data_IF_281587655290
#
_entry.id   IF_281587655290
#
_cell.length_a   1.000
_cell.length_b   1.000
_cell.length_c   1.000
_cell.angle_alpha   90.00
_cell.angle_beta   90.00
_cell.angle_gamma   90.00
#
_symmetry.space_group_name_H-M   'P 1'
#
loop_
_entity.id
_entity.type
_entity.pdbx_description
1 polymer ?
#
# COMPACT_ATOMS: atom_id res chain seq x y z
N UNK A 1 -7.31 9.67 -46.35
CA UNK A 1 -8.02 8.69 -45.30
C UNK A 1 -6.04 8.19 -45.18
N UNK A 2 -5.38 8.50 -43.79
CA UNK A 2 -4.31 7.70 -43.13
C UNK A 2 -4.37 6.76 -43.02
N UNK A 3 -4.36 5.23 -43.31
CA UNK A 3 -4.27 4.13 -42.84
C UNK A 3 -3.60 4.05 -42.31
N UNK A 4 -3.99 3.83 -40.43
CA UNK A 4 -3.41 3.59 -39.60
C UNK A 4 -2.28 2.43 -39.47
N UNK A 5 -1.16 2.69 -40.02
CA UNK A 5 -0.09 2.02 -40.05
C UNK A 5 0.63 0.69 -39.19
N UNK A 6 -0.27 1.42 -37.71
CA UNK A 6 0.55 0.77 -36.01
C UNK A 6 -0.84 0.51 -35.74
N UNK A 7 -1.67 -0.23 -36.21
CA UNK A 7 -2.62 -1.15 -35.19
C UNK A 7 -2.20 -2.00 -35.31
N UNK A 8 -1.90 -2.96 -33.99
CA UNK A 8 -1.91 -3.99 -33.54
C UNK A 8 -2.91 -4.95 -32.61
N UNK A 9 -3.46 -5.82 -33.80
CA UNK A 9 -4.61 -6.30 -33.23
C UNK A 9 -4.59 -7.67 -31.60
N UNK A 10 -5.49 -7.60 -31.19
CA UNK A 10 -5.48 -8.34 -29.92
C UNK A 10 -5.23 -9.66 -30.51
N UNK A 11 -4.35 -10.50 -30.06
CA UNK A 11 -4.16 -11.77 -30.30
C UNK A 11 -4.93 -12.96 -29.74
N UNK A 12 -5.66 -13.85 -30.03
CA UNK A 12 -6.83 -14.50 -30.09
C UNK A 12 -6.75 -15.39 -28.94
N UNK A 13 -5.56 -15.64 -28.04
CA UNK A 13 -5.18 -16.21 -26.67
C UNK A 13 -5.56 -15.33 -25.54
N UNK A 14 -5.50 -13.90 -25.97
CA UNK A 14 -5.42 -12.94 -25.15
C UNK A 14 -7.39 -12.68 -25.31
N UNK A 15 -7.94 -12.65 -26.09
CA UNK A 15 -9.08 -12.26 -26.39
C UNK A 15 -10.42 -13.46 -25.86
N UNK A 16 -9.64 -15.04 -26.35
CA UNK A 16 -10.18 -16.02 -25.20
C UNK A 16 -10.98 -15.98 -24.13
N UNK A 17 -9.87 -15.00 -23.38
CA UNK A 17 -10.02 -15.32 -21.76
C UNK A 17 -10.42 -13.91 -21.37
N UNK A 18 -10.08 -12.35 -22.10
CA UNK A 18 -10.09 -11.27 -21.55
C UNK A 18 -11.04 -11.06 -20.52
N UNK A 19 -11.10 -9.85 -19.71
CA UNK A 19 -12.20 -9.49 -18.92
C UNK A 19 -13.26 -8.64 -19.82
N UNK A 20 -12.53 -7.51 -20.58
CA UNK A 20 -13.09 -6.96 -21.27
C UNK A 20 -12.71 -7.01 -22.99
N UNK A 21 -13.68 -7.43 -23.45
CA UNK A 21 -13.20 -6.97 -24.90
C UNK A 21 -13.68 -5.39 -25.38
N UNK A 22 -13.90 -5.32 -26.58
CA UNK A 22 -14.17 -3.99 -27.16
C UNK A 22 -15.38 -3.34 -26.77
N UNK A 23 -16.34 -4.47 -27.09
CA UNK A 23 -17.73 -3.62 -27.20
C UNK A 23 -18.14 -3.86 -25.77
N UNK A 24 -17.33 -4.77 -24.66
CA UNK A 24 -17.83 -4.33 -23.43
C UNK A 24 -16.88 -3.36 -22.47
N UNK A 25 -16.36 -3.07 -23.06
CA UNK A 25 -15.57 -1.65 -23.28
C UNK A 25 -16.06 -0.26 -23.32
N UNK A 26 -16.74 -0.32 -24.71
CA UNK A 26 -17.45 0.74 -24.64
C UNK A 26 -18.57 0.78 -24.39
N UNK A 27 -18.92 -0.51 -23.91
CA UNK A 27 -20.93 -0.54 -22.51
C UNK A 27 -20.02 -0.17 -21.41
N UNK A 28 -19.09 -0.19 -20.91
CA UNK A 28 -18.60 -0.02 -19.20
C UNK A 28 -18.48 1.50 -19.32
N UNK A 29 -17.37 1.89 -20.19
CA UNK A 29 -16.92 3.54 -20.30
C UNK A 29 -18.61 4.42 -20.19
N UNK A 30 -18.70 3.95 -21.69
CA UNK A 30 -20.41 4.77 -21.51
C UNK A 30 -21.25 4.86 -20.29
N UNK A 31 -21.80 3.69 -19.70
CA UNK A 31 -22.33 3.63 -18.08
C UNK A 31 -21.55 4.64 -17.10
N UNK A 32 -19.92 4.19 -17.20
CA UNK A 32 -19.37 4.62 -16.13
C UNK A 32 -19.27 6.56 -16.14
N UNK A 33 -19.81 7.33 -17.90
CA UNK A 33 -19.69 8.78 -17.86
C UNK A 33 -21.76 8.86 -18.03
N UNK A 34 -22.42 8.26 -18.48
CA UNK A 34 -23.68 8.29 -18.15
C UNK A 34 -24.61 8.53 -17.20
N UNK A 35 -23.95 7.50 -15.89
CA UNK A 35 -24.72 6.41 -15.00
C UNK A 35 -23.11 6.21 -13.75
N UNK A 36 -22.40 7.06 -13.63
CA UNK A 36 -21.48 7.10 -12.67
C UNK A 36 -21.60 6.24 -11.25
N UNK A 37 -23.23 6.66 -11.09
CA UNK A 37 -23.76 5.86 -9.51
C UNK A 37 -23.64 4.67 -9.95
N UNK A 38 -24.67 4.08 -10.91
CA UNK A 38 -25.18 3.05 -11.41
C UNK A 38 -23.07 2.07 -11.26
N UNK A 39 -22.57 2.68 -12.10
CA UNK A 39 -21.43 1.85 -12.35
C UNK A 39 -20.46 1.68 -11.58
N UNK A 40 -20.35 2.95 -10.76
CA UNK A 40 -19.11 2.84 -9.12
C UNK A 40 -20.10 1.61 -8.41
N UNK A 41 -21.49 1.42 -8.24
CA UNK A 41 -22.33 1.21 -6.96
C UNK A 41 -21.63 -0.66 -7.69
N UNK A 42 -21.76 -1.01 -8.60
CA UNK A 42 -21.85 -2.41 -9.51
C UNK A 42 -20.09 -2.73 -9.48
N UNK A 43 -19.04 -1.61 -9.21
CA UNK A 43 -17.62 -2.15 -8.89
C UNK A 43 -17.51 -1.89 -7.86
N UNK A 44 -18.00 -1.42 -6.39
CA UNK A 44 -17.83 -1.49 -5.27
C UNK A 44 -17.85 -2.94 -4.86
N UNK A 45 -19.11 -4.30 -5.36
CA UNK A 45 -19.43 -5.08 -5.10
C UNK A 45 -17.97 -5.91 -5.12
N UNK A 46 -16.92 -5.78 -5.84
CA UNK A 46 -15.85 -6.23 -5.96
C UNK A 46 -15.08 -6.16 -4.16
N UNK A 47 -15.61 -5.51 -3.48
CA UNK A 47 -14.80 -5.32 -2.20
C UNK A 47 -15.44 -5.85 -1.19
N UNK A 48 -14.92 -6.48 -0.32
CA UNK A 48 -16.00 -7.23 1.09
C UNK A 48 -15.87 -5.80 2.21
N UNK A 49 -17.60 -5.07 2.00
CA UNK A 49 -17.54 -4.34 3.11
C UNK A 49 -18.49 -4.40 4.21
N UNK A 50 -18.06 -3.66 5.24
CA UNK A 50 -18.49 -4.22 6.61
C UNK A 50 -19.63 -3.46 6.97
N UNK A 51 -19.66 -2.34 6.51
CA UNK A 51 -21.38 -1.94 6.08
C UNK A 51 -21.40 -1.19 4.31
N UNK A 52 -22.46 -1.66 3.93
CA UNK A 52 -22.15 -1.73 2.33
C UNK A 52 -22.27 -0.21 2.24
N UNK A 53 -21.73 0.78 1.33
CA UNK A 53 -22.26 2.09 0.74
C UNK A 53 -23.73 2.13 0.38
N UNK A 54 -24.49 3.33 0.91
CA UNK A 54 -25.56 3.66 -0.32
C UNK A 54 -25.75 4.88 -0.95
N UNK A 55 -24.25 5.43 -0.67
CA UNK A 55 -24.24 7.28 -1.38
C UNK A 55 -22.91 6.54 -2.01
N UNK A 56 -23.10 6.21 -3.50
CA UNK A 56 -21.60 6.02 -4.33
C UNK A 56 -21.11 6.81 -4.40
N UNK A 57 -21.49 8.12 -5.33
CA UNK A 57 -20.60 9.26 -5.57
C UNK A 57 -21.44 10.53 -5.07
N UNK A 58 -20.38 11.71 -4.16
CA UNK A 58 -20.84 12.72 -4.14
C UNK A 58 -19.49 13.85 -4.23
N UNK A 59 -19.47 14.30 -5.46
CA UNK A 59 -18.03 15.00 -5.44
C UNK A 59 -18.69 16.32 -6.20
N UNK A 60 -18.13 17.80 -5.57
CA UNK A 60 -17.63 18.81 -6.39
C UNK A 60 -16.32 19.14 -6.67
N UNK A 61 -16.14 20.12 -7.30
CA UNK A 61 -14.61 20.31 -7.72
C UNK A 61 -15.08 21.65 -8.08
N UNK A 62 -16.02 22.76 -7.54
CA UNK A 62 -16.13 23.66 -7.72
C UNK A 62 -15.09 24.85 -6.83
N UNK A 63 -14.33 25.73 -7.29
CA UNK A 63 -13.38 26.62 -6.83
C UNK A 63 -13.77 26.62 -5.25
N UNK A 64 -14.63 27.07 -4.98
CA UNK A 64 -14.71 27.60 -3.42
C UNK A 64 -15.22 26.31 -2.35
N UNK A 65 -15.99 25.06 -3.45
CA UNK A 65 -16.29 24.33 -2.26
C UNK A 65 -15.49 22.42 -2.92
N UNK A 66 -14.32 21.96 -2.91
CA UNK A 66 -13.42 20.57 -3.71
C UNK A 66 -14.11 20.37 -2.38
N UNK A 67 -14.98 19.23 -2.48
CA UNK A 67 -15.46 18.14 -1.42
C UNK A 67 -15.70 16.82 -2.46
N UNK A 68 -14.76 15.70 -2.20
CA UNK A 68 -14.65 14.55 -3.05
C UNK A 68 -14.63 13.51 -2.22
N UNK A 69 -16.08 12.83 -2.12
CA UNK A 69 -16.71 11.92 -1.65
C UNK A 69 -17.05 10.64 -2.30
N UNK A 70 -16.47 9.19 -2.12
CA UNK A 70 -16.99 8.03 -2.57
C UNK A 70 -16.89 6.84 -1.73
N UNK A 71 -18.25 6.60 -1.53
CA UNK A 71 -19.09 5.72 -0.61
C UNK A 71 -19.13 6.12 0.58
N UNK A 72 -19.62 6.97 0.76
CA UNK A 72 -19.43 8.05 2.14
C UNK A 72 -19.89 7.60 3.51
N UNK A 73 -20.37 6.46 3.52
CA UNK A 73 -21.44 5.99 4.25
C UNK A 73 -21.27 4.49 4.44
N UNK A 74 -20.37 4.46 3.41
CA UNK A 74 -19.66 2.75 3.94
C UNK A 74 -18.50 2.45 4.72
N UNK A 75 -18.75 1.17 5.11
CA UNK A 75 -17.41 0.86 6.02
C UNK A 75 -16.91 -0.26 6.04
N UNK A 76 -15.32 -0.58 5.40
CA UNK A 76 -14.65 -1.36 5.21
C UNK A 76 -13.04 -1.80 5.93
N UNK A 77 -12.39 -2.79 5.83
CA UNK A 77 -10.51 -2.78 6.07
C UNK A 77 -10.21 -3.24 5.03
N UNK A 78 -8.97 -1.99 4.60
CA UNK A 78 -8.26 -2.59 3.36
C UNK A 78 -6.92 -3.97 3.78
N UNK A 79 -6.76 -3.87 4.61
CA UNK A 79 -6.18 -5.06 5.29
C UNK A 79 -6.89 -6.47 5.15
N UNK A 80 -8.04 -6.19 5.61
CA UNK A 80 -9.06 -7.65 5.50
C UNK A 80 -9.72 -7.94 4.03
N UNK A 81 -9.75 -6.85 3.09
CA UNK A 81 -9.85 -7.55 1.57
C UNK A 81 -8.67 -7.84 0.92
N UNK A 82 -7.69 -7.18 1.35
CA UNK A 82 -5.74 -7.80 1.10
C UNK A 82 -5.80 -9.13 1.57
N UNK A 83 -6.29 -10.11 2.77
CA UNK A 83 -5.55 -10.84 3.59
C UNK A 83 -6.65 -11.60 3.93
N UNK A 84 -7.36 -11.31 5.00
CA UNK A 84 -8.60 -12.73 5.85
C UNK A 84 -9.79 -12.79 4.69
N UNK A 85 -10.12 -12.28 3.49
CA UNK A 85 -11.32 -12.62 2.84
C UNK A 85 -10.80 -13.93 1.75
N UNK A 86 -9.33 -14.15 1.89
CA UNK A 86 -8.50 -14.75 0.73
C UNK A 86 -8.10 -15.99 1.45
N UNK A 87 -7.99 -16.32 3.18
CA UNK A 87 -7.77 -16.82 4.04
C UNK A 87 -8.21 -18.68 3.63
N UNK A 88 -9.81 -18.50 3.52
CA UNK A 88 -10.27 -19.94 3.56
C UNK A 88 -10.30 -20.57 1.95
N UNK A 89 -9.67 -19.73 0.86
CA UNK A 89 -9.59 -20.54 -0.33
C UNK A 89 -7.98 -20.79 -0.89
N UNK A 90 -7.68 -19.80 -0.61
CA UNK A 90 -5.77 -19.24 -0.70
C UNK A 90 -5.23 -19.17 0.11
N UNK A 91 -5.38 -19.47 1.66
CA UNK A 91 -4.47 -19.30 2.64
C UNK A 91 -2.84 -19.77 2.16
N UNK A 92 -2.76 -21.19 2.01
CA UNK A 92 -1.51 -21.68 1.49
C UNK A 92 -0.90 -21.18 -0.19
N UNK A 93 -1.81 -20.29 -0.57
CA UNK A 93 -1.43 -19.89 -2.18
C UNK A 93 -0.41 -18.85 -1.77
N UNK A 94 1.08 -18.44 -2.12
CA UNK A 94 1.64 -17.18 -2.49
C UNK A 94 1.17 -16.68 -3.04
N UNK A 95 0.84 -15.15 -1.83
CA UNK A 95 0.88 -13.70 -2.17
C UNK A 95 1.86 -13.25 -2.44
N UNK A 96 2.81 -12.99 -2.23
CA UNK A 96 4.24 -12.30 -2.21
C UNK A 96 5.55 -12.97 -2.46
N UNK A 97 5.91 -13.16 -4.02
CA UNK A 97 7.62 -13.78 -4.39
C UNK A 97 8.36 -12.77 -4.03
N UNK A 98 9.14 -12.61 -3.48
CA UNK A 98 10.29 -11.80 -3.03
C UNK A 98 11.34 -12.20 -3.66
N UNK A 99 11.95 -11.27 -4.32
CA UNK A 99 13.16 -11.73 -5.16
C UNK A 99 14.35 -10.78 -4.38
N UNK A 100 15.47 -11.40 -3.79
CA UNK A 100 16.59 -10.29 -3.48
C UNK A 100 17.48 -9.63 -4.35
N UNK A 101 18.32 -8.86 -3.93
CA UNK A 101 19.15 -8.34 -5.17
C UNK A 101 19.71 -9.42 -5.41
N UNK A 102 20.52 -10.28 -4.39
CA UNK A 102 21.11 -11.49 -4.93
C UNK A 102 20.13 -12.61 -5.06
N UNK A 103 20.60 -13.33 -6.35
CA UNK A 103 19.24 -14.33 -7.10
C UNK A 103 18.80 -15.27 -6.34
N UNK A 104 20.26 -15.99 -5.77
CA UNK A 104 19.61 -16.72 -4.82
C UNK A 104 19.13 -16.57 -3.27
N UNK A 105 18.45 -15.36 -3.28
CA UNK A 105 18.41 -15.33 -2.00
C UNK A 105 16.21 -14.64 -2.40
N UNK A 106 15.74 -15.50 -2.07
CA UNK A 106 14.14 -15.57 -2.45
C UNK A 106 13.44 -16.09 -1.76
N UNK A 107 11.97 -15.60 -1.27
CA UNK A 107 11.16 -15.76 -0.08
C UNK A 107 9.32 -16.17 -1.16
N UNK A 108 9.12 -16.84 -0.85
CA UNK A 108 7.55 -17.33 -0.92
C UNK A 108 6.86 -17.48 0.19
N UNK A 109 5.87 -16.33 0.06
CA UNK A 109 5.23 -15.99 1.43
C UNK A 109 3.49 -15.92 1.18
N UNK A 110 2.73 -17.29 1.48
CA UNK A 110 1.50 -17.07 1.75
C UNK A 110 0.68 -15.87 2.61
N UNK A 111 -0.76 -16.15 1.96
CA UNK A 111 -1.95 -15.65 2.06
C UNK A 111 -1.89 -15.85 4.13
N UNK A 112 -1.54 -16.99 4.50
CA UNK A 112 -1.69 -17.31 5.53
C UNK A 112 0.02 -16.79 6.45
N UNK A 113 0.82 -16.47 6.12
CA UNK A 113 2.17 -16.30 6.44
C UNK A 113 2.24 -14.40 6.32
N UNK A 114 2.02 -14.23 5.33
CA UNK A 114 1.31 -12.27 5.21
C UNK A 114 0.47 -12.37 6.12
N UNK A 115 -0.75 -12.42 6.73
CA UNK A 115 -2.04 -12.37 7.73
C UNK A 115 -1.20 -12.71 9.05
N UNK A 116 -0.54 -13.04 8.99
CA UNK A 116 -0.08 -13.76 10.41
C UNK A 116 1.04 -12.44 11.01
N UNK A 117 2.01 -12.41 10.09
CA UNK A 117 2.67 -11.34 10.11
C UNK A 117 2.74 -10.08 10.01
N UNK A 118 1.29 -9.84 9.19
CA UNK A 118 0.84 -8.85 9.57
C UNK A 118 -0.40 -8.20 10.65
N UNK A 119 -0.76 -9.11 11.40
CA UNK A 119 -1.44 -8.89 12.71
C UNK A 119 -0.50 -8.59 14.00
N UNK A 120 0.51 -9.81 13.59
CA UNK A 120 1.76 -9.69 14.36
C UNK A 120 2.06 -7.99 14.83
N UNK A 121 2.51 -7.36 13.59
CA UNK A 121 2.64 -6.47 13.29
C UNK A 121 2.16 -5.12 13.52
N UNK A 122 0.54 -5.65 13.45
CA UNK A 122 -0.48 -4.47 13.72
C UNK A 122 -0.74 -4.56 15.41
N UNK A 123 -0.78 -5.61 16.15
CA UNK A 123 -0.55 -5.93 17.40
C UNK A 123 1.05 -4.74 18.04
N UNK A 124 2.06 -5.24 17.36
CA UNK A 124 3.18 -4.60 17.63
C UNK A 124 2.95 -3.08 18.06
N UNK A 125 2.75 -2.32 16.77
CA UNK A 125 2.53 -0.81 16.26
C UNK A 125 1.12 -0.37 17.72
N UNK A 126 0.09 -0.94 17.84
CA UNK A 126 -0.71 -0.96 19.01
C UNK A 126 0.19 -0.57 20.39
N UNK A 127 1.02 -1.61 20.57
CA UNK A 127 1.48 -1.55 22.12
C UNK A 127 2.83 -0.55 22.45
N UNK A 128 3.32 0.05 20.84
CA UNK A 128 3.53 1.02 20.88
C UNK A 128 3.13 2.21 20.77
N UNK A 129 1.43 2.30 20.98
CA UNK A 129 1.22 3.48 20.88
C UNK A 129 0.19 4.32 19.78
N UNK A 130 0.29 3.51 18.59
CA UNK A 130 0.07 4.23 17.90
C UNK A 130 -1.96 3.49 17.84
N UNK A 131 -2.70 4.54 17.46
CA UNK A 131 -3.78 4.75 17.10
C UNK A 131 -4.40 4.82 15.97
N UNK A 132 -5.94 4.47 15.48
CA UNK A 132 -6.52 5.10 14.34
C UNK A 132 -6.34 6.54 14.17
N UNK A 133 -5.63 6.88 13.15
CA UNK A 133 -5.56 8.30 12.23
C UNK A 133 -4.45 8.45 12.50
N UNK A 134 -3.58 7.72 13.47
CA UNK A 134 -2.08 8.02 13.96
C UNK A 134 -1.25 8.10 12.40
N UNK A 135 -0.30 9.26 11.88
CA UNK A 135 1.02 8.48 10.59
C UNK A 135 2.00 8.12 11.28
N UNK A 136 2.46 6.66 10.47
CA UNK A 136 3.50 5.81 10.65
C UNK A 136 4.55 6.54 9.63
N UNK A 137 5.85 6.43 9.66
CA UNK A 137 6.72 6.85 8.24
C UNK A 137 6.87 5.47 7.94
N UNK A 138 7.56 5.13 6.78
CA UNK A 138 8.24 4.08 6.43
C UNK A 138 9.23 4.52 5.42
N UNK A 139 10.14 4.10 5.62
CA UNK A 139 11.62 4.38 5.30
C UNK A 139 12.11 3.07 5.04
N UNK A 140 11.72 2.11 4.12
CA UNK A 140 11.74 1.02 3.88
C UNK A 140 12.36 0.35 2.48
N UNK A 141 13.19 -0.78 2.32
CA UNK A 141 14.28 -1.03 1.14
C UNK A 141 12.58 -1.84 0.64
N UNK A 142 12.74 -3.03 -0.56
CA UNK A 142 12.16 -3.40 -1.20
C UNK A 142 12.34 -5.00 -0.90
N UNK A 143 11.48 -5.34 0.60
CA UNK A 143 10.81 -6.50 1.16
C UNK A 143 9.87 -6.81 1.51
N UNK A 144 9.85 -7.73 2.41
CA UNK A 144 8.10 -8.24 2.44
C UNK A 144 7.75 -7.56 3.96
N UNK A 145 8.29 -6.96 4.21
CA UNK A 145 8.12 -6.48 5.83
C UNK A 145 7.76 -4.89 5.49
N UNK A 146 7.84 -4.17 4.08
CA UNK A 146 7.63 -3.04 3.69
C UNK A 146 5.98 -3.18 3.11
N UNK A 147 5.06 -3.95 2.59
CA UNK A 147 4.13 -4.84 2.20
C UNK A 147 3.21 -4.83 3.49
N UNK A 148 3.97 -5.92 4.48
CA UNK A 148 3.25 -6.48 5.88
C UNK A 148 3.13 -4.70 6.81
N UNK A 149 4.14 -3.79 7.09
CA UNK A 149 4.07 -2.47 7.73
C UNK A 149 3.00 -1.56 7.04
N UNK A 150 2.90 -1.91 5.43
CA UNK A 150 1.69 -0.67 4.57
C UNK A 150 0.30 -1.49 5.58
N UNK A 151 0.05 -2.78 5.13
CA UNK A 151 -0.85 -3.23 5.55
C UNK A 151 -1.05 -3.38 6.74
N UNK A 152 -0.38 -3.46 8.24
CA UNK A 152 -0.56 -3.24 9.91
C UNK A 152 -1.14 -2.43 9.85
N UNK A 153 -0.52 -0.80 9.64
CA UNK A 153 -1.06 0.28 9.58
C UNK A 153 -2.82 0.37 8.85
N UNK A 154 -2.78 0.17 7.78
CA UNK A 154 -4.39 -0.35 7.07
C UNK A 154 -5.52 -0.70 7.95
N UNK A 155 -4.94 -2.25 8.61
CA UNK A 155 -5.49 -2.76 9.74
C UNK A 155 -5.98 -2.02 10.76
N UNK A 156 -5.09 -1.05 11.46
CA UNK A 156 -5.85 -0.15 12.28
C UNK A 156 -5.95 0.64 12.15
N UNK A 157 -6.00 1.17 11.10
CA UNK A 157 -6.54 2.81 10.70
C UNK A 157 -5.58 3.47 11.15
N UNK A 158 -4.25 3.57 10.84
CA UNK A 158 -3.27 4.11 11.40
C UNK A 158 -2.44 4.60 9.43
N UNK A 159 -2.40 6.32 9.58
CA UNK A 159 -2.21 6.77 8.07
C UNK A 159 -0.63 6.02 7.77
N UNK A 160 -0.12 5.17 6.74
CA UNK A 160 1.05 5.30 6.32
C UNK A 160 1.88 6.13 5.62
N UNK A 161 2.77 6.82 5.61
CA UNK A 161 3.47 7.55 5.03
C UNK A 161 4.97 7.02 4.05
N UNK A 162 5.13 6.55 3.22
CA UNK A 162 6.09 6.00 2.58
C UNK A 162 6.73 6.81 2.13
N UNK A 163 8.51 6.63 2.33
CA UNK A 163 9.53 7.83 1.95
C UNK A 163 10.12 6.67 0.96
N UNK A 164 10.37 6.64 -0.42
CA UNK A 164 11.67 6.22 -1.13
C UNK A 164 12.95 5.93 -0.10
N UNK A 165 13.87 4.95 -0.35
CA UNK A 165 14.82 4.53 0.89
C UNK A 165 16.08 5.29 -0.25
N UNK A 166 15.84 5.60 -1.15
CA UNK A 166 17.10 6.73 -1.95
C UNK A 166 17.00 8.01 -1.64
N UNK A 167 16.28 8.63 -0.93
CA UNK A 167 15.96 9.54 -0.79
C UNK A 167 17.40 10.41 0.88
N UNK A 168 17.33 11.64 0.81
CA UNK A 168 18.37 11.91 1.74
C UNK A 168 17.95 12.29 3.33
N UNK A 169 18.59 12.05 3.92
CA UNK A 169 18.30 12.57 5.63
C UNK A 169 16.89 14.06 5.95
N UNK A 170 17.65 14.65 5.09
CA UNK A 170 16.40 16.03 5.19
C UNK A 170 15.08 16.13 4.78
N UNK A 171 15.09 15.39 3.29
CA UNK A 171 13.94 15.04 2.70
C UNK A 171 13.29 13.76 3.71
N UNK A 172 13.81 12.90 4.33
CA UNK A 172 13.01 11.85 5.59
C UNK A 172 12.71 13.22 6.63
N UNK A 173 13.23 13.73 6.76
CA UNK A 173 13.13 14.69 8.25
C UNK A 173 11.84 15.31 7.71
N UNK A 174 11.89 16.06 6.71
CA UNK A 174 10.63 17.05 6.24
C UNK A 174 9.23 16.27 5.62
N UNK A 175 9.23 14.77 5.62
CA UNK A 175 8.00 14.34 5.53
C UNK A 175 7.30 13.56 7.14
N UNK A 176 8.73 13.32 7.81
CA UNK A 176 8.50 12.53 9.10
C UNK A 176 7.33 13.79 10.17
N UNK A 177 8.22 15.44 9.79
CA UNK A 177 7.82 16.23 10.22
C UNK A 177 6.48 16.68 9.72
N UNK A 178 5.99 16.95 8.25
CA UNK A 178 5.20 17.31 7.57
C UNK A 178 3.76 16.20 7.81
N UNK A 179 4.10 15.08 8.26
CA UNK A 179 3.02 13.73 8.26
C UNK A 179 2.69 13.01 9.79
N UNK A 180 3.27 14.41 10.67
CA UNK A 180 3.00 14.39 12.08
C UNK A 180 3.13 13.13 12.61
N UNK A 181 4.27 12.09 12.04
CA UNK A 181 4.75 11.13 12.33
C UNK A 181 5.38 10.66 13.63
N UNK A 182 4.58 9.37 14.40
CA UNK A 182 4.80 9.33 15.49
C UNK A 182 5.78 8.08 15.93
N UNK A 183 6.09 7.18 14.20
CA UNK A 183 6.96 6.35 14.42
C UNK A 183 7.30 6.21 13.50
N UNK A 184 8.70 6.04 13.16
CA UNK A 184 9.25 5.53 11.47
C UNK A 184 9.60 3.84 11.74
N UNK A 185 9.50 3.24 10.31
CA UNK A 185 9.75 1.79 10.08
C UNK A 185 10.86 2.01 9.19
N UNK A 186 11.70 1.06 9.49
CA UNK A 186 13.40 1.42 8.72
C UNK A 186 13.82 0.01 8.70
N UNK A 187 15.07 -0.62 7.71
CA UNK A 187 15.84 -1.25 7.84
C UNK A 187 17.02 -0.63 8.37
N UNK A 188 17.83 -1.58 8.93
CA UNK A 188 19.25 -1.18 8.98
C UNK A 188 20.18 -0.68 7.70
N UNK A 189 19.94 -1.46 6.61
CA UNK A 189 20.62 -1.23 5.71
C UNK A 189 19.38 -1.02 4.32
N UNK A 190 19.76 -0.52 3.11
CA UNK A 190 19.31 -1.68 1.81
C UNK A 190 20.36 -2.25 1.08
N UNK A 191 20.11 -3.61 0.22
CA UNK A 191 20.72 -4.27 -0.90
C UNK A 191 20.38 -3.67 -1.98
N UNK A 192 21.15 -2.99 -3.10
CA UNK A 192 20.55 -2.32 -4.54
C UNK A 192 21.45 -2.43 -5.51
N UNK A 193 21.16 -2.86 -6.48
CA UNK A 193 22.73 -3.27 -7.55
C UNK A 193 23.99 -3.57 -6.81
N UNK A 194 23.52 -4.88 -5.73
CA UNK A 194 24.90 -4.66 -5.02
C UNK A 194 25.48 -3.96 -4.26
N UNK A 195 24.96 -2.55 -4.02
CA UNK A 195 25.20 -1.59 -3.34
C UNK A 195 24.40 -1.11 -2.33
N UNK A 196 25.22 -1.03 -0.92
CA UNK A 196 24.78 -1.04 0.23
C UNK A 196 24.08 0.37 0.63
N UNK A 197 22.50 0.95 1.12
CA UNK A 197 22.43 2.10 1.39
C UNK A 197 21.88 2.16 2.89
N UNK A 198 22.95 3.14 3.60
CA UNK A 198 22.40 2.87 5.47
C UNK A 198 21.21 3.71 5.86
N UNK A 199 20.08 2.73 5.52
CA UNK A 199 19.02 3.77 6.16
C UNK A 199 18.55 3.57 7.35
N UNK A 200 18.77 3.02 8.86
CA UNK A 200 19.53 3.48 9.91
C UNK A 200 20.41 4.51 10.23
N UNK A 201 21.02 5.03 9.41
CA UNK A 201 21.75 6.17 9.68
C UNK A 201 21.07 7.34 9.04
N UNK A 202 20.97 7.04 7.99
CA UNK A 202 20.14 8.35 7.06
C UNK A 202 18.86 8.57 8.04
N UNK A 203 17.57 7.56 9.08
CA UNK A 203 16.93 7.62 10.03
C UNK A 203 17.63 8.75 11.17
N UNK A 204 18.80 8.02 11.69
CA UNK A 204 19.25 8.72 12.73
C UNK A 204 19.53 10.06 12.27
N UNK A 205 20.14 10.18 11.31
CA UNK A 205 20.26 11.78 10.56
C UNK A 205 19.44 12.50 10.87
N UNK A 206 18.30 12.15 9.83
CA UNK A 206 17.08 12.69 10.01
C UNK A 206 16.14 13.12 11.38
N UNK A 207 16.43 12.51 12.35
CA UNK A 207 15.54 12.56 13.57
C UNK A 207 16.51 13.39 14.31
N UNK A 208 17.52 14.03 14.55
CA UNK A 208 18.87 15.27 14.82
C UNK A 208 18.00 16.94 14.09
N UNK A 209 16.87 16.70 13.01
CA UNK A 209 16.44 18.32 12.78
C UNK A 209 15.49 18.54 13.22
N UNK A 210 15.07 20.01 13.64
CA UNK A 210 14.27 20.70 14.46
C UNK A 210 12.70 19.89 13.79
N UNK A 211 11.80 20.16 14.60
CA UNK A 211 10.48 19.32 14.65
C UNK A 211 10.10 17.85 14.38
N UNK A 212 11.43 16.82 14.22
CA UNK A 212 11.80 15.67 14.48
C UNK A 212 11.09 14.93 15.99
N UNK A 213 11.00 15.80 16.67
CA UNK A 213 10.80 15.37 18.17
C UNK A 213 9.11 14.60 17.94
N UNK A 214 8.43 14.32 17.08
CA UNK A 214 7.35 14.01 16.98
C UNK A 214 7.32 12.41 16.72
N UNK A 215 8.20 11.74 15.79
CA UNK A 215 8.79 10.63 16.22
C UNK A 215 9.12 9.86 17.43
N UNK A 216 8.89 9.37 18.05
CA UNK A 216 9.34 8.69 19.41
C UNK A 216 9.66 7.29 19.70
N UNK A 217 9.27 6.47 18.37
CA UNK A 217 10.24 5.17 18.10
C UNK A 217 10.30 5.01 16.32
N UNK A 218 11.32 4.10 16.46
CA UNK A 218 12.46 3.28 15.69
C UNK A 218 12.29 2.20 15.41
N UNK A 219 11.18 1.53 14.60
CA UNK A 219 11.13 -0.15 13.93
C UNK A 219 12.81 -0.28 13.32
N UNK A 220 13.35 -1.33 13.47
CA UNK A 220 14.24 -1.03 12.68
C UNK A 220 14.03 -3.01 12.14
N UNK A 221 14.05 -3.47 11.05
CA UNK A 221 14.26 -4.36 10.38
C UNK A 221 15.64 -4.81 9.51
N UNK A 222 16.14 -5.83 10.58
CA UNK A 222 17.75 -6.53 10.51
C UNK A 222 17.78 -7.21 9.12
N UNK A 223 18.15 -6.38 7.71
CA UNK A 223 18.45 -6.79 6.73
C UNK A 223 19.78 -7.51 6.27
N UNK A 224 20.55 -6.78 6.73
CA UNK A 224 22.01 -7.06 6.16
C UNK A 224 22.89 -7.71 7.41
N UNK A 225 22.68 -7.31 8.75
CA UNK A 225 22.98 -6.74 9.97
C UNK A 225 24.36 -6.36 9.74
N UNK A 226 24.70 -5.54 9.47
CA UNK A 226 25.62 -4.17 9.24
C UNK A 226 25.85 -3.54 10.65
N UNK A 227 26.70 -2.62 10.84
CA UNK A 227 26.99 -2.18 11.83
C UNK A 227 26.19 -0.75 12.08
N UNK A 228 25.45 -0.20 12.99
CA UNK A 228 24.44 0.58 13.34
C UNK A 228 24.38 0.91 14.32
N UNK A 229 24.32 2.38 14.62
CA UNK A 229 24.63 3.48 15.84
C UNK A 229 22.80 2.67 16.15
N UNK A 230 22.80 2.67 17.74
CA UNK A 230 21.52 2.47 18.59
C UNK A 230 21.16 3.46 19.44
N UNK A 231 20.11 3.93 19.82
CA UNK A 231 19.42 5.17 20.64
C UNK A 231 18.32 4.04 21.62
N UNK A 232 18.97 3.53 22.92
CA UNK A 232 18.16 3.46 23.72
C UNK A 232 16.82 4.14 24.24
N UNK A 233 15.48 3.31 24.47
CA UNK A 233 14.50 4.32 24.82
C UNK A 233 13.34 4.33 23.08
N UNK A 234 14.53 4.49 22.28
CA UNK A 234 13.86 4.78 20.88
C UNK A 234 13.57 3.89 19.84
N UNK A 235 14.92 2.85 19.57
CA UNK A 235 14.89 2.01 18.76
C UNK A 235 14.99 0.74 19.14
N UNK A 236 13.80 -0.11 18.08
CA UNK A 236 13.47 -1.04 18.78
C UNK A 236 13.37 -2.65 17.34
N UNK A 237 14.03 -3.56 17.43
CA UNK A 237 14.54 -4.31 16.51
C UNK A 237 12.80 -4.94 15.85
N UNK A 238 12.42 -4.87 15.01
CA UNK A 238 11.58 -5.41 13.99
C UNK A 238 11.07 -6.79 14.73
N UNK A 239 11.84 -7.71 14.96
CA UNK A 239 11.36 -9.06 15.11
C UNK A 239 11.29 -9.11 16.86
N UNK A 240 11.83 -8.67 17.14
CA UNK A 240 12.03 -8.23 18.69
C UNK A 240 10.88 -8.15 19.28
N UNK A 241 9.73 -7.14 18.61
CA UNK A 241 8.55 -6.65 18.88
C UNK A 241 7.63 -7.62 18.05
N UNK A 242 7.47 -8.10 17.02
CA UNK A 242 6.67 -8.33 16.25
C UNK A 242 6.18 -9.98 16.25
N UNK A 243 7.97 -10.70 17.04
CA UNK A 243 7.47 -12.09 17.32
C UNK A 243 7.09 -12.55 18.51
N UNK A 244 6.67 -11.63 19.74
CA UNK A 244 6.25 -11.84 21.16
C UNK A 244 4.78 -11.28 20.55
N UNK A 245 4.27 -11.16 19.61
CA UNK A 245 2.46 -10.51 19.32
C UNK A 245 1.56 -12.16 18.53
N UNK A 246 0.23 -11.37 19.48
CA UNK A 246 -0.70 -12.36 18.87
C UNK A 246 -0.93 -12.79 16.99
N UNK A 247 -0.94 -13.25 16.33
CA UNK A 247 -1.06 -13.36 15.45
C UNK A 247 -2.50 -13.13 14.78
N UNK A 248 -3.34 -13.09 15.69
CA UNK A 248 -4.80 -12.30 15.69
C UNK A 248 -5.27 -10.72 16.23
N UNK A 249 -4.98 -10.34 15.46
CA UNK A 249 -5.55 -8.48 15.15
C UNK A 249 -6.70 -8.36 14.44
N UNK A 250 -7.81 -7.92 15.37
CA UNK A 250 -8.97 -7.76 14.82
C UNK A 250 -8.95 -6.42 13.87
N UNK A 251 -9.77 -6.47 12.38
CA UNK A 251 -9.69 -5.56 11.53
C UNK A 251 -10.24 -4.54 12.40
N UNK A 252 -10.08 -2.87 12.43
CA UNK A 252 -10.51 -1.74 12.32
C UNK A 252 -11.79 -1.25 11.43
N UNK A 253 -12.72 -1.30 11.49
CA UNK A 253 -13.62 -0.66 10.83
C UNK A 253 -13.64 0.76 10.54
N UNK A 254 -13.02 1.06 9.28
CA UNK A 254 -12.76 2.22 8.64
C UNK A 254 -14.07 2.96 7.66
N UNK A 255 -13.72 4.14 7.69
CA UNK A 255 -15.50 4.49 7.03
C UNK A 255 -14.49 4.69 5.58
N UNK A 256 -15.13 4.54 4.29
CA UNK A 256 -14.45 4.14 3.52
C UNK A 256 -13.48 6.43 2.48
N UNK A 257 -14.04 7.43 3.76
CA UNK A 257 -13.45 8.35 3.33
C UNK A 257 -12.07 8.69 4.91
N UNK A 258 -12.00 7.60 5.90
CA UNK A 258 -11.17 7.43 6.25
C UNK A 258 -9.93 7.55 5.71
N UNK A 259 -8.39 8.60 6.05
CA UNK A 259 -7.15 8.82 5.19
C UNK A 259 -6.36 7.06 5.70
N UNK A 260 -5.78 6.61 4.47
CA UNK A 260 -5.44 5.55 4.10
C UNK A 260 -3.92 5.73 4.24
N UNK A 261 -3.33 6.33 3.79
CA UNK A 261 -2.33 6.81 3.15
C UNK A 261 -1.76 8.53 2.74
N UNK A 262 -0.60 8.40 3.00
CA UNK A 262 0.26 10.18 2.47
C UNK A 262 1.44 9.43 1.80
N UNK A 263 1.35 10.04 0.50
CA UNK A 263 2.19 10.03 -0.33
C UNK A 263 3.03 11.40 -0.76
N UNK A 264 4.02 11.63 -0.22
CA UNK A 264 4.81 13.26 -0.80
C UNK A 264 5.45 13.08 -1.52
N UNK A 265 4.68 14.16 -2.34
CA UNK A 265 5.45 14.28 -4.28
C UNK A 265 5.90 15.55 -4.51
N UNK A 266 6.88 15.86 -5.23
CA UNK A 266 7.40 16.96 -5.47
C UNK A 266 6.30 18.15 -6.15
N UNK A 267 6.26 19.11 -5.36
CA UNK A 267 5.67 19.99 -6.51
C UNK A 267 6.78 21.25 -7.04
N UNK A 268 5.59 21.72 -8.07
CA UNK A 268 6.68 22.77 -8.49
C UNK A 268 6.68 24.25 -8.00
N UNK A 269 6.67 24.26 -7.06
CA UNK A 269 7.34 25.08 -6.04
C UNK A 269 7.11 24.85 -4.55
N UNK A 270 8.33 24.74 -3.49
CA UNK A 270 7.55 24.85 -1.80
C UNK A 270 8.34 23.52 -1.55
N UNK A 271 7.58 23.27 -0.14
CA UNK A 271 7.90 21.97 0.56
C UNK A 271 7.25 21.06 -0.22
N UNK A 272 7.75 19.40 -0.02
CA UNK A 272 6.99 18.63 -1.00
C UNK A 272 5.52 18.14 -0.35
N UNK A 273 4.04 17.92 -0.90
CA UNK A 273 2.76 18.05 -0.78
C UNK A 273 2.33 16.73 -0.28
N UNK A 274 1.93 16.30 0.49
CA UNK A 274 1.86 14.87 1.14
C UNK A 274 0.21 14.44 1.17
N UNK A 275 -0.01 14.01 -0.50
CA UNK A 275 -0.69 13.78 -0.92
C UNK A 275 -1.90 12.86 -0.13
N UNK A 276 -2.92 13.03 0.06
CA UNK A 276 -3.99 11.70 0.58
C UNK A 276 -4.64 10.98 0.08
N UNK A 277 -4.61 9.79 0.36
CA UNK A 277 -5.68 8.55 -0.02
C UNK A 277 -6.35 8.45 0.38
N UNK A 278 -8.15 8.47 0.43
CA UNK A 278 -8.66 7.55 2.06
C UNK A 278 -9.23 6.19 0.98
N UNK A 279 -9.98 5.43 1.71
CA UNK A 279 -9.99 3.72 1.81
C UNK A 279 -10.76 3.16 0.94
N UNK A 280 -12.10 3.54 1.04
CA UNK A 280 -12.85 2.59 -0.03
C UNK A 280 -13.15 3.07 -1.70
N UNK A 281 -13.12 4.19 -2.13
CA UNK A 281 -12.76 4.73 -3.20
C UNK A 281 -11.34 4.22 -4.05
N UNK A 282 -10.24 4.57 -2.88
CA UNK A 282 -8.74 4.14 -3.78
C UNK A 282 -8.81 2.55 -4.01
N UNK A 283 -9.19 1.96 -2.96
CA UNK A 283 -8.94 -0.14 -3.15
C UNK A 283 -10.05 -0.06 -4.14
N UNK A 284 -11.21 0.34 -4.23
CA UNK A 284 -12.07 -0.18 -5.48
C UNK A 284 -11.56 0.23 -6.69
N UNK A 285 -11.08 1.10 -7.14
CA UNK A 285 -10.01 1.22 -8.16
C UNK A 285 -9.08 1.09 -8.33
N UNK A 286 -8.17 0.78 -7.27
CA UNK A 286 -6.73 -0.01 -7.97
C UNK A 286 -7.15 -1.50 -7.89
N UNK A 287 -7.77 -2.15 -7.23
CA UNK A 287 -8.50 -3.78 -7.62
C UNK A 287 -8.88 -3.63 -9.28
N UNK A 288 -9.85 -2.87 -9.32
CA UNK A 288 -10.80 -2.76 -10.67
C UNK A 288 -9.87 -2.42 -11.73
N UNK A 289 -8.73 -1.87 -11.77
CA UNK A 289 -7.96 -1.58 -12.55
C UNK A 289 -6.76 -2.75 -13.00
N UNK A 290 -6.54 -2.89 -12.04
CA UNK A 290 -5.84 -4.53 -11.50
C UNK A 290 -5.99 -5.45 -12.30
N UNK A 291 -7.61 -5.77 -12.50
CA UNK A 291 -8.15 -6.77 -12.93
C UNK A 291 -8.26 -6.02 -14.19
N UNK A 292 -8.64 -5.52 -14.77
CA UNK A 292 -9.18 -5.21 -16.15
C UNK A 292 -8.00 -4.78 -17.35
N UNK A 293 -7.10 -4.26 -16.32
CA UNK A 293 -5.91 -3.36 -17.55
C UNK A 293 -4.40 -4.24 -17.59
N UNK A 294 -4.10 -5.26 -16.17
CA UNK A 294 -3.15 -6.43 -16.45
C UNK A 294 -4.07 -7.27 -17.10
N UNK A 295 -5.11 -7.86 -17.20
CA UNK A 295 -6.12 -8.47 -17.48
C UNK A 295 -6.44 -9.84 -16.94
N UNK A 296 -5.50 -9.60 -15.45
CA UNK A 296 -5.12 -10.76 -14.32
C UNK A 296 -6.40 -11.31 -14.10
N UNK A 297 -5.92 -12.82 -14.57
CA UNK A 297 -6.82 -14.02 -14.28
C UNK A 297 -6.12 -14.72 -12.74
N UNK A 298 -7.22 -15.28 -12.50
CA UNK A 298 -6.80 -16.31 -10.89
C UNK A 298 -6.01 -17.17 -11.32
N UNK A 299 -4.89 -17.36 -10.36
CA UNK A 299 -3.22 -18.04 -10.30
C UNK A 299 -2.53 -17.65 -11.16
N UNK A 300 -2.11 -16.61 -11.88
CA UNK A 300 -1.15 -15.54 -12.70
C UNK A 300 -0.74 -15.28 -11.48
N UNK A 301 1.03 -15.51 -12.27
CA UNK A 301 2.09 -14.16 -10.95
C UNK A 301 2.12 -13.11 -11.82
N UNK A 302 1.87 -12.04 -10.99
CA UNK A 302 1.97 -10.79 -11.86
C UNK A 302 3.35 -9.68 -11.08
N UNK A 303 4.06 -9.15 -11.44
CA UNK A 303 5.34 -8.93 -11.60
C UNK A 303 5.11 -7.08 -11.84
N UNK A 304 5.12 -6.44 -10.64
CA UNK A 304 5.36 -4.79 -11.36
C UNK A 304 7.05 -4.43 -10.11
N UNK A 305 7.39 -3.82 -11.76
CA UNK A 305 9.21 -3.84 -11.22
C UNK A 305 9.23 -2.37 -10.49
N UNK A 306 8.28 -1.58 -9.84
CA UNK A 306 7.98 -0.06 -9.36
C UNK A 306 8.90 -0.61 -8.00
N UNK A 307 8.84 0.94 -7.50
CA UNK A 307 9.42 1.01 -5.94
C UNK A 307 7.94 1.21 -5.10
N UNK A 308 7.98 0.24 -3.99
CA UNK A 308 6.74 0.57 -2.51
C UNK A 308 7.01 2.28 -2.62
N UNK A 309 8.00 2.80 -2.18
CA UNK A 309 8.04 4.15 -2.73
C UNK A 309 7.39 5.06 -3.66
N UNK A 310 6.72 4.44 -4.25
CA UNK A 310 6.18 5.20 -5.21
C UNK A 310 4.64 4.33 -5.55
N UNK A 311 3.63 5.64 -6.40
CA UNK A 311 2.36 5.53 -6.26
C UNK A 311 1.75 3.95 -6.84
N UNK A 312 3.15 3.78 -7.79
CA UNK A 312 2.69 2.09 -8.58
C UNK A 312 2.86 1.06 -7.55
N UNK A 313 3.80 1.21 -6.78
CA UNK A 313 3.82 0.08 -5.58
C UNK A 313 2.90 0.52 -4.50
N UNK A 314 2.32 1.34 -4.53
CA UNK A 314 1.14 1.22 -3.52
C UNK A 314 0.07 0.52 -4.32
N UNK A 315 -0.47 0.94 -5.51
CA UNK A 315 -1.78 0.50 -6.02
C UNK A 315 -1.21 -0.91 -7.21
N UNK A 316 -0.25 -1.05 -7.44
CA UNK A 316 0.25 -2.36 -8.23
C UNK A 316 1.09 -3.69 -7.84
N UNK A 317 1.55 -3.02 -6.30
CA UNK A 317 2.84 -4.12 -5.74
C UNK A 317 1.86 -4.49 -4.70
N UNK A 318 1.19 -3.69 -3.83
CA UNK A 318 0.59 -4.22 -2.97
C UNK A 318 -1.03 -4.15 -2.83
N UNK A 319 -1.66 -3.08 -3.07
CA UNK A 319 -3.11 -3.02 -3.21
C UNK A 319 -4.01 -3.62 -3.68
N UNK A 320 -3.78 -3.53 -5.08
CA UNK A 320 -4.55 -3.86 -6.12
C UNK A 320 -4.66 -5.63 -6.44
N UNK A 321 -3.29 -5.64 -6.71
CA UNK A 321 -2.99 -7.55 -6.43
C UNK A 321 -3.36 -7.99 -5.87
N UNK A 322 -2.72 -8.03 -4.24
CA UNK A 322 -3.68 -8.40 -2.95
C UNK A 322 -5.16 -8.53 -3.13
N UNK A 323 -5.67 -7.26 -3.32
CA UNK A 323 -7.26 -7.41 -3.12
C UNK A 323 -7.75 -8.57 -3.72
N UNK A 324 -7.43 -8.46 -5.01
CA UNK A 324 -7.71 -9.92 -5.97
C UNK A 324 -7.30 -11.46 -5.95
N UNK A 325 -6.66 -11.59 -4.94
CA UNK A 325 -6.02 -12.48 -4.65
C UNK A 325 -5.10 -13.07 -4.80
N UNK A 326 -4.09 -12.44 -5.82
CA UNK A 326 -3.24 -12.72 -6.78
C UNK A 326 -1.46 -12.83 -5.99
N UNK A 327 -1.00 -13.83 -6.72
CA UNK A 327 1.05 -13.67 -6.43
C UNK A 327 1.20 -12.73 -7.01
N UNK A 328 2.02 -12.04 -6.00
CA UNK A 328 2.66 -10.37 -6.84
C UNK A 328 4.10 -10.90 -6.27
N UNK A 329 4.93 -9.97 -7.53
CA UNK A 329 6.34 -9.59 -7.28
C UNK A 329 7.03 -8.36 -7.51
#
# INVERSE_FOLDING_TARGET
MSEHKNVYPVRDSIAAKAWADKDKYAAMYQQSMDDPEGFWGEQAKRLDWIKTPSKIKNTSFARDNVDIRWFEDGELNVAANCLDRHLEKRGDQTAIIWEGDNPNESKHISYRELYERTNQLANGLKSLGVQKGDTVTLYMPMIPEAAMAMLACARIGAVHSVVFGGFSPDAVAQRVIGADSKLVITADESVRGGKHVPLKENVDSALKRDGTDVCKNVLVVKRTGGEIDWQEGRDIWFDELVDKQSSECPAEAMNAEDPLFILYTSGSTGAPKGLKHTTGGYLTYAAMTHQYVFDYQEGEIYWCTADVGWVTGHSYIVYGPLANGATTL
#
